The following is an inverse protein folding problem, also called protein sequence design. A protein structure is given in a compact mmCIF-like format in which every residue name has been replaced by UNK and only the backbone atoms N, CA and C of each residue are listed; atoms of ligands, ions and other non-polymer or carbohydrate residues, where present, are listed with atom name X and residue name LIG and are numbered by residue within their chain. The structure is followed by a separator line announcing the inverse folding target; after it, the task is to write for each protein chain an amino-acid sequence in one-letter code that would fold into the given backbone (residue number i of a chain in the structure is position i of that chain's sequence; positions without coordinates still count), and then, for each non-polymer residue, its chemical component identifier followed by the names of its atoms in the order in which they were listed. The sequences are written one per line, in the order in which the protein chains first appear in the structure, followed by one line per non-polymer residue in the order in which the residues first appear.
data_IF_589356978204
#
_entry.id   IF_589356978204
#
_cell.length_a   1.000
_cell.length_b   1.000
_cell.length_c   1.000
_cell.angle_alpha   90.00
_cell.angle_beta   90.00
_cell.angle_gamma   90.00
#
_symmetry.space_group_name_H-M   'P 1'
#
loop_
_entity.id
_entity.type
_entity.pdbx_description
1 polymer ?
#
# COMPACT_ATOMS: atom_id res chain seq x y z
N UNK A 1 -3.44 2.61 -14.01
CA UNK A 1 -3.13 0.97 -14.83
C UNK A 1 -2.60 0.02 -14.49
N UNK A 2 -1.44 -0.48 -13.30
CA UNK A 2 -1.69 -1.44 -12.18
C UNK A 2 -2.93 -2.26 -11.65
N UNK A 3 -3.71 -1.50 -11.03
CA UNK A 3 -5.12 -1.56 -10.08
C UNK A 3 -6.16 -1.71 -11.17
N UNK A 4 -6.18 -0.87 -12.57
CA UNK A 4 -7.07 -1.19 -13.40
C UNK A 4 -6.74 -3.13 -13.93
N UNK A 5 -5.78 -3.39 -14.22
CA UNK A 5 -5.43 -4.56 -15.01
C UNK A 5 -5.10 -5.67 -13.66
N UNK A 6 -4.91 -5.56 -12.09
CA UNK A 6 -5.62 -6.55 -11.31
C UNK A 6 -7.14 -6.07 -10.93
N UNK A 7 -8.00 -5.82 -12.02
CA UNK A 7 -9.35 -5.73 -11.87
C UNK A 7 -9.66 -6.12 -12.56
N UNK A 8 -9.29 -6.73 -13.68
CA UNK A 8 -9.64 -6.94 -15.57
C UNK A 8 -9.13 -8.10 -15.50
N UNK A 9 -7.66 -8.32 -14.12
CA UNK A 9 -7.43 -10.29 -14.51
C UNK A 9 -8.44 -10.51 -13.79
N UNK A 10 -9.40 -10.14 -12.66
CA UNK A 10 -10.22 -10.58 -11.92
C UNK A 10 -9.43 -10.92 -10.41
N UNK A 11 -8.74 -10.33 -9.94
CA UNK A 11 -7.63 -10.37 -8.29
C UNK A 11 -8.97 -9.74 -7.63
N UNK A 12 -8.79 -10.98 -6.29
CA UNK A 12 -9.47 -10.06 -5.30
C UNK A 12 -9.05 -9.13 -4.75
N UNK A 13 -8.01 -8.27 -4.56
CA UNK A 13 -8.02 -7.08 -4.19
C UNK A 13 -6.84 -7.06 -4.20
N UNK A 14 -6.07 -5.30 -4.26
CA UNK A 14 -4.59 -5.15 -3.88
C UNK A 14 -4.65 -4.57 -2.79
N UNK A 15 -3.50 -4.96 -1.83
CA UNK A 15 -2.58 -4.34 -0.53
C UNK A 15 -1.65 -3.05 -0.93
N UNK A 16 -1.64 -2.19 -0.45
CA UNK A 16 -0.82 -0.92 -0.98
C UNK A 16 -0.23 -0.31 0.53
N UNK A 17 1.28 -0.32 0.51
CA UNK A 17 1.63 0.33 1.15
C UNK A 17 2.35 1.65 0.73
N UNK A 18 2.85 2.70 1.15
CA UNK A 18 3.27 3.70 0.66
C UNK A 18 3.17 4.76 2.02
N UNK A 19 4.48 5.74 1.35
CA UNK A 19 4.18 6.77 2.61
C UNK A 19 3.33 8.13 2.28
N UNK A 20 3.83 8.95 3.28
CA UNK A 20 2.71 10.02 3.49
C UNK A 20 2.63 11.11 2.18
N UNK A 21 3.69 11.55 1.32
CA UNK A 21 3.74 12.72 0.20
C UNK A 21 2.37 11.29 -0.84
N UNK A 22 1.68 12.23 -1.32
CA UNK A 22 1.15 11.74 -2.07
C UNK A 22 -0.37 11.30 -2.10
N UNK A 23 -0.39 10.63 -0.30
CA UNK A 23 -0.95 9.54 -0.07
C UNK A 23 -2.62 10.01 -0.39
N UNK A 24 -3.07 11.56 0.01
CA UNK A 24 -4.29 12.05 0.07
C UNK A 24 -5.00 11.51 -1.21
N UNK A 25 -3.90 12.00 -2.37
CA UNK A 25 -4.43 11.62 -3.70
C UNK A 25 -4.58 10.55 -3.60
N UNK A 26 -4.13 8.89 -3.68
CA UNK A 26 -4.31 8.00 -3.35
C UNK A 26 -6.00 7.80 -2.77
N UNK A 27 -5.94 8.14 -1.60
CA UNK A 27 -7.34 7.84 -0.67
C UNK A 27 -8.46 8.33 -1.31
N UNK A 28 -8.50 9.47 -2.14
CA UNK A 28 -9.38 9.70 -3.06
C UNK A 28 -9.73 9.59 -4.46
N UNK A 29 -8.68 9.19 -4.65
CA UNK A 29 -8.32 8.49 -6.43
C UNK A 29 -8.40 7.22 -6.72
N UNK A 30 -7.70 6.35 -5.61
CA UNK A 30 -8.09 4.83 -5.79
C UNK A 30 -8.81 4.83 -5.00
N UNK A 31 -8.81 4.93 -3.50
CA UNK A 31 -9.39 3.96 -2.53
C UNK A 31 -10.81 4.48 -2.42
N UNK A 32 -11.14 5.63 -2.82
CA UNK A 32 -12.96 5.89 -2.73
C UNK A 32 -13.26 7.02 -1.91
N UNK A 33 -11.96 6.98 -1.07
CA UNK A 33 -12.45 8.31 -0.03
C UNK A 33 -13.08 9.79 -0.48
N UNK A 34 -14.42 10.14 -0.01
CA UNK A 34 -14.82 11.56 -1.00
C UNK A 34 -13.74 12.62 -0.17
N UNK A 35 -13.58 13.36 -1.32
CA UNK A 35 -12.94 15.05 -0.95
C UNK A 35 -13.81 15.36 0.53
N UNK A 36 -14.78 15.47 0.52
CA UNK A 36 -15.96 15.80 1.98
C UNK A 36 -15.35 15.27 3.08
N UNK A 37 -15.17 13.90 2.72
CA UNK A 37 -15.00 13.17 4.19
C UNK A 37 -13.23 13.61 4.20
N UNK A 38 -11.93 13.71 3.41
CA UNK A 38 -10.62 14.09 3.97
C UNK A 38 -11.07 16.01 4.11
N UNK A 39 -11.44 16.47 4.05
CA UNK A 39 -11.67 18.21 4.33
C UNK A 39 -12.42 18.00 6.10
N UNK A 40 -13.38 17.22 5.97
CA UNK A 40 -13.90 17.36 7.77
C UNK A 40 -13.16 16.68 8.30
N UNK A 41 -12.14 16.05 7.72
CA UNK A 41 -11.14 15.39 8.75
C UNK A 41 -10.19 16.56 9.41
N UNK A 42 -9.73 17.51 7.95
CA UNK A 42 -8.84 18.32 8.72
C UNK A 42 -9.33 20.03 9.30
N UNK A 43 -10.83 20.07 9.34
CA UNK A 43 -11.28 20.54 10.41
C UNK A 43 -11.43 19.90 11.60
N UNK A 44 -11.38 18.93 11.59
CA UNK A 44 -11.58 18.29 13.21
C UNK A 44 -12.60 17.42 13.52
N UNK A 45 -13.28 17.17 12.72
CA UNK A 45 -14.24 16.54 12.50
C UNK A 45 -13.73 14.77 12.48
N UNK A 46 -13.45 14.44 13.90
CA UNK A 46 -13.13 13.04 14.13
C UNK A 46 -14.41 11.67 13.82
N UNK A 47 -13.71 10.92 13.01
CA UNK A 47 -14.83 9.78 12.92
C UNK A 47 -15.15 9.43 14.42
N UNK A 48 -16.32 9.43 15.02
CA UNK A 48 -17.11 8.71 16.31
C UNK A 48 -16.26 7.57 16.30
N UNK A 49 -15.50 6.40 15.87
CA UNK A 49 -15.17 5.64 16.11
C UNK A 49 -13.60 5.41 15.70
N UNK A 50 -13.19 6.30 15.60
CA UNK A 50 -11.54 6.67 15.71
C UNK A 50 -11.00 7.10 17.24
N UNK A 51 -10.81 5.25 17.85
CA UNK A 51 -9.91 5.71 19.26
C UNK A 51 -8.59 6.34 18.55
N UNK A 52 -8.23 6.89 19.64
CA UNK A 52 -7.00 7.78 19.51
C UNK A 52 -6.94 8.81 19.23
N UNK A 53 -5.93 9.44 19.81
CA UNK A 53 -5.25 11.11 19.91
C UNK A 53 -4.13 11.22 18.96
N UNK A 54 -4.08 11.94 17.82
CA UNK A 54 -3.11 12.71 17.99
C UNK A 54 -2.09 12.01 16.26
N UNK A 55 -2.84 11.28 15.39
CA UNK A 55 -1.72 10.79 14.48
C UNK A 55 -2.35 11.90 13.22
N UNK A 56 -1.29 12.23 12.10
CA UNK A 56 -1.62 13.01 11.34
C UNK A 56 -2.63 12.39 10.41
N UNK A 57 -3.79 12.77 9.57
CA UNK A 57 -4.70 12.51 9.19
C UNK A 57 -4.31 11.64 7.90
N UNK A 58 -2.97 11.78 7.32
CA UNK A 58 -2.70 11.46 5.80
C UNK A 58 -2.12 9.85 6.62
N UNK A 59 -1.77 9.48 7.57
CA UNK A 59 -1.06 8.46 8.03
C UNK A 59 -2.40 7.52 8.02
N UNK A 60 -3.48 7.48 8.25
CA UNK A 60 -4.64 6.69 8.05
C UNK A 60 -4.71 6.01 7.52
N UNK A 61 -5.48 4.73 7.22
CA UNK A 61 -5.34 3.47 6.43
C UNK A 61 -7.17 3.34 5.55
N UNK A 62 -7.32 2.77 4.64
CA UNK A 62 -9.09 2.71 4.56
C UNK A 62 -8.82 1.51 3.37
N UNK A 63 -9.91 1.34 3.22
CA UNK A 63 -10.40 0.31 2.35
C UNK A 63 -11.36 0.71 1.06
N UNK A 64 -11.81 0.16 0.16
CA UNK A 64 -12.42 0.72 -0.86
C UNK A 64 -12.59 -0.26 -2.26
N UNK A 65 -13.30 -0.04 -3.02
CA UNK A 65 -13.46 -0.70 -4.46
C UNK A 65 -12.99 -0.20 -5.45
N UNK A 66 -12.16 -0.50 -6.00
CA UNK A 66 -11.39 0.37 -7.28
C UNK A 66 -12.66 -0.50 -8.56
N UNK A 67 -12.61 0.37 -9.35
CA UNK A 67 -13.59 0.07 -10.53
C UNK A 67 -12.80 0.43 -11.76
N UNK A 68 -12.54 -0.57 -12.82
CA UNK A 68 -11.91 -0.07 -13.95
C UNK A 68 -12.56 0.43 -15.43
N UNK A 69 -11.61 0.75 -16.13
CA UNK A 69 -12.58 1.45 -17.49
C UNK A 69 -13.48 0.66 -18.10
N UNK A 70 -13.20 -0.81 -18.17
CA UNK A 70 -13.86 -2.38 -18.74
C UNK A 70 -15.17 -2.42 -17.58
N UNK A 71 -15.21 -2.25 -16.16
CA UNK A 71 -16.35 -2.13 -15.43
C UNK A 71 -16.02 -3.20 -14.36
N UNK A 72 -14.39 -3.84 -14.53
CA UNK A 72 -14.05 -4.64 -13.73
C UNK A 72 -13.78 -4.18 -12.04
N UNK A 73 -14.47 -4.98 -11.28
CA UNK A 73 -14.02 -4.23 -9.80
C UNK A 73 -12.60 -5.12 -8.88
N UNK A 74 -11.89 -4.64 -8.10
CA UNK A 74 -11.38 -5.29 -7.56
C UNK A 74 -11.17 -4.21 -6.00
N UNK A 75 -11.14 -5.41 -4.81
CA UNK A 75 -11.06 -4.44 -3.63
C UNK A 75 -9.56 -4.14 -3.09
N UNK A 76 -9.63 -2.57 -3.06
CA UNK A 76 -8.28 -1.43 -2.40
C UNK A 76 -8.36 -1.65 -0.79
N UNK A 77 -6.97 -2.47 -0.26
CA UNK A 77 -6.90 -1.77 0.97
C UNK A 77 -5.60 -1.36 1.06
N UNK A 78 -5.45 0.01 1.15
CA UNK A 78 -4.65 1.30 1.85
C UNK A 78 -4.25 1.23 2.99
N UNK A 79 -2.98 0.27 3.39
CA UNK A 79 -2.25 0.45 4.95
C UNK A 79 -2.16 1.59 5.45
N UNK A 80 -2.43 1.76 7.03
CA UNK A 80 -2.10 2.61 7.47
C UNK A 80 -0.11 2.98 7.60
N UNK A 81 0.20 4.27 7.91
CA UNK A 81 1.60 3.48 7.60
C UNK A 81 1.95 5.15 8.57
N UNK A 82 3.20 4.74 9.55
CA UNK A 82 3.92 6.16 10.66
C UNK A 82 4.66 6.79 9.62
N UNK A 83 5.45 8.13 10.38
CA UNK A 83 6.91 8.82 9.64
C UNK A 83 8.09 8.17 9.12
N UNK A 84 8.03 6.38 9.93
CA UNK A 84 9.07 5.95 9.46
C UNK A 84 8.71 5.09 8.04
N UNK A 85 9.80 6.03 6.89
CA UNK A 85 9.56 5.07 5.66
C UNK A 85 9.83 4.11 5.62
N UNK A 86 9.39 3.13 4.80
CA UNK A 86 9.36 1.94 3.94
C UNK A 86 8.84 0.46 5.48
N UNK A 87 8.78 1.11 6.70
CA UNK A 87 8.13 0.26 7.97
C UNK A 87 6.61 -0.59 7.12
N UNK A 88 5.68 0.83 6.79
CA UNK A 88 4.72 -0.19 6.35
C UNK A 88 5.25 -1.60 5.39
N UNK A 89 6.15 -1.68 4.35
CA UNK A 89 6.16 -2.51 3.31
C UNK A 89 6.11 -4.26 4.48
N UNK A 90 6.25 -4.42 4.92
CA UNK A 90 6.60 -5.99 5.52
C UNK A 90 5.38 -6.02 6.41
N UNK A 91 4.53 -4.98 6.77
CA UNK A 91 2.90 -5.12 7.33
C UNK A 91 1.82 -5.31 5.69
N UNK A 92 2.48 -4.56 4.81
CA UNK A 92 1.07 -4.72 3.48
C UNK A 92 1.61 -6.23 3.44
N UNK A 93 3.22 -6.82 2.94
CA UNK A 93 3.02 -7.87 2.38
C UNK A 93 2.34 -9.22 3.42
N UNK A 94 2.27 -8.92 4.91
CA UNK A 94 2.04 -9.88 5.58
C UNK A 94 0.03 -9.86 5.81
N UNK A 95 -0.68 -8.52 5.45
CA UNK A 95 -2.03 -8.64 4.84
C UNK A 95 -2.58 -9.07 3.45
N UNK A 96 -1.14 -8.88 2.72
CA UNK A 96 -1.82 -9.43 1.44
C UNK A 96 -1.65 -11.07 1.21
N UNK A 97 -1.09 -11.57 2.01
CA UNK A 97 -0.42 -13.49 2.93
C UNK A 97 -2.08 -13.21 3.13
N UNK A 98 -2.07 -13.22 4.51
CA UNK A 98 -3.16 -13.52 5.16
C UNK A 98 -4.84 -13.28 4.85
N UNK A 99 -5.00 -12.33 4.07
CA UNK A 99 -6.32 -12.12 2.95
C UNK A 99 -6.41 -13.16 1.88
N UNK A 100 -4.97 -13.51 1.39
CA UNK A 100 -4.89 -15.03 0.03
C UNK A 100 -5.26 -16.03 1.11
N UNK A 101 -4.80 -16.16 2.67
CA UNK A 101 -5.01 -17.73 3.42
C UNK A 101 -6.40 -17.42 3.42
N UNK A 102 -6.97 -16.29 3.67
CA UNK A 102 -8.69 -16.09 4.15
C UNK A 102 -9.21 -16.86 3.39
N UNK A 103 -8.91 -16.47 1.77
CA UNK A 103 -9.54 -17.07 0.53
C UNK A 103 -9.34 -18.91 0.20
N UNK A 104 -8.74 -19.56 1.05
CA UNK A 104 -8.47 -20.74 0.95
C UNK A 104 -7.42 -20.92 -0.34
N UNK A 105 -6.65 -19.93 -0.93
CA UNK A 105 -5.28 -19.55 -2.11
C UNK A 105 -3.85 -19.72 -1.23
N UNK A 106 -3.03 -19.43 -1.91
CA UNK A 106 -1.38 -19.18 -1.25
C UNK A 106 -1.08 -20.67 -1.20
N UNK A 107 0.35 -20.66 -1.19
CA UNK A 107 0.82 -22.18 -1.24
C UNK A 107 0.45 -23.07 -0.30
N UNK A 108 -0.04 -23.15 0.80
CA UNK A 108 -1.31 -23.95 1.54
C UNK A 108 -2.46 -24.68 1.45
N UNK A 109 -3.27 -23.52 0.08
CA UNK A 109 -4.27 -23.43 -0.76
C UNK A 109 -4.30 -23.94 -1.99
N UNK A 110 -4.71 -24.04 -2.87
CA UNK A 110 -4.58 -23.48 -4.38
C UNK A 110 -3.78 -23.32 -4.89
N UNK A 111 -2.70 -22.84 -4.61
CA UNK A 111 -1.28 -22.64 -5.11
C UNK A 111 -1.34 -20.87 -5.99
N UNK A 112 -2.80 -19.81 -5.85
CA UNK A 112 -2.92 -18.88 -6.65
C UNK A 112 -2.73 -17.87 -5.70
N UNK A 113 -2.59 -16.57 -6.26
CA UNK A 113 -2.15 -15.31 -5.04
C UNK A 113 -2.96 -14.16 -5.39
N UNK A 114 -4.59 -14.29 -5.30
CA UNK A 114 -5.43 -13.51 -5.74
C UNK A 114 -5.36 -12.31 -5.39
N UNK A 115 -4.32 -11.62 -3.96
CA UNK A 115 -4.32 -10.31 -3.51
C UNK A 115 -2.80 -9.81 -4.27
N UNK A 116 -2.75 -8.62 -4.69
CA UNK A 116 -0.95 -7.79 -5.31
C UNK A 116 -0.80 -7.19 -4.37
N UNK A 117 0.33 -7.27 -3.59
CA UNK A 117 0.63 -6.34 -2.94
C UNK A 117 1.57 -5.06 -3.83
N UNK A 118 1.47 -4.31 -3.35
CA UNK A 118 1.97 -2.91 -4.21
C UNK A 118 2.49 -2.01 -3.01
N UNK A 119 4.23 -1.90 -3.29
CA UNK A 119 4.31 -0.66 -2.34
C UNK A 119 5.48 0.57 -3.32
N UNK A 120 4.72 1.64 -3.14
CA UNK A 120 5.16 2.94 -3.48
C UNK A 120 6.30 3.44 -2.25
N UNK A 121 7.61 3.54 -3.06
CA UNK A 121 8.71 4.53 -2.66
C UNK A 121 9.08 5.58 -2.98
N UNK A 122 9.92 6.07 -1.87
CA UNK A 122 10.84 7.13 -2.45
C UNK A 122 11.77 6.44 -3.00
N UNK A 123 12.63 7.36 -3.67
CA UNK A 123 14.47 6.84 -4.18
C UNK A 123 15.33 6.66 -3.08
N UNK A 124 15.63 7.36 -2.34
CA UNK A 124 16.79 7.92 -1.15
C UNK A 124 16.24 6.46 -0.04
N UNK A 125 14.92 6.57 0.36
CA UNK A 125 14.14 5.52 1.22
C UNK A 125 14.29 4.23 0.86
N UNK A 126 14.11 3.71 -0.22
CA UNK A 126 14.40 1.97 -1.13
C UNK A 126 15.83 2.09 -1.08
N UNK A 127 16.46 2.76 -1.72
CA UNK A 127 18.17 2.86 -1.50
C UNK A 127 18.44 2.51 -0.12
N UNK A 128 18.20 3.59 0.63
CA UNK A 128 18.73 3.73 1.93
C UNK A 128 18.28 2.72 3.08
N UNK A 129 16.82 2.18 3.04
CA UNK A 129 16.13 1.35 4.10
C UNK A 129 16.50 0.03 4.09
N UNK A 130 16.79 -0.70 4.96
CA UNK A 130 17.41 -1.85 4.56
C UNK A 130 16.20 -3.15 4.67
N UNK A 131 15.07 -2.57 5.42
CA UNK A 131 13.69 -3.01 5.91
C UNK A 131 13.11 -3.47 3.73
N UNK A 132 13.57 -2.79 2.97
CA UNK A 132 12.85 -2.74 1.51
C UNK A 132 13.56 -4.27 1.07
N UNK A 133 14.83 -4.56 1.27
CA UNK A 133 15.58 -5.55 0.94
C UNK A 133 14.88 -6.73 1.77
N UNK A 134 14.87 -6.58 3.19
CA UNK A 134 14.22 -7.77 4.10
C UNK A 134 13.11 -8.39 3.16
N UNK A 135 12.05 -7.35 2.94
CA UNK A 135 11.28 -7.83 2.99
C UNK A 135 11.51 -8.51 0.95
N UNK A 136 11.80 -7.89 0.21
CA UNK A 136 12.80 -8.62 -1.15
C UNK A 136 12.71 -10.20 -1.00
N UNK A 137 13.65 -10.25 -0.06
CA UNK A 137 14.08 -11.23 0.56
C UNK A 137 12.71 -12.68 1.30
N UNK A 138 12.19 -12.16 1.70
CA UNK A 138 11.19 -12.74 2.23
C UNK A 138 10.05 -13.50 1.01
N UNK A 139 10.06 -12.73 0.30
CA UNK A 139 9.46 -13.35 -1.70
C UNK A 139 9.70 -14.60 -1.76
N UNK A 140 11.10 -15.12 -1.22
CA UNK A 140 11.77 -16.43 -1.91
C UNK A 140 11.36 -17.20 -0.57
N UNK A 141 10.78 -17.12 0.28
CA UNK A 141 10.33 -18.01 1.33
C UNK A 141 8.62 -18.86 1.45
N UNK A 142 8.90 -19.80 1.39
CA UNK A 142 7.65 -19.82 1.74
C UNK A 142 6.38 -19.69 2.22
N UNK A 143 6.72 -19.47 3.56
CA UNK A 143 5.76 -18.83 4.57
C UNK A 143 5.59 -17.67 4.60
N UNK A 144 6.55 -16.56 3.39
CA UNK A 144 6.24 -15.45 3.70
C UNK A 144 5.82 -14.65 2.28
N UNK A 145 5.41 -15.61 0.83
CA UNK A 145 5.69 -15.96 -0.38
C UNK A 145 3.48 -15.15 -0.44
N UNK A 146 3.82 -14.10 -1.35
CA UNK A 146 2.49 -13.04 -1.59
C UNK A 146 2.71 -13.29 -3.14
N UNK A 147 3.21 -14.22 -4.00
CA UNK A 147 3.24 -14.80 -5.47
C UNK A 147 3.72 -13.46 -6.12
N UNK A 148 4.68 -12.23 -5.38
CA UNK A 148 5.10 -11.47 -6.03
C UNK A 148 4.65 -10.31 -5.62
N UNK A 149 5.58 -8.83 -5.12
CA UNK A 149 5.07 -7.48 -5.26
C UNK A 149 5.44 -6.41 -6.41
N UNK A 150 4.34 -5.44 -6.42
CA UNK A 150 4.54 -4.36 -7.53
C UNK A 150 5.28 -3.41 -7.20
N UNK A 151 6.53 -3.29 -7.07
CA UNK A 151 7.83 -1.60 -6.26
C UNK A 151 7.38 -0.55 -7.39
N UNK A 152 6.52 0.35 -7.25
CA UNK A 152 6.90 1.55 -7.69
C UNK A 152 7.62 2.56 -7.04
N UNK A 153 8.70 3.15 -7.45
CA UNK A 153 9.57 3.85 -7.09
C UNK A 153 9.45 5.37 -7.93
N UNK A 154 9.29 6.22 -6.92
CA UNK A 154 8.99 8.34 -7.13
C UNK A 154 10.26 8.82 -6.89
N UNK A 155 10.94 9.10 -8.45
CA UNK A 155 12.28 9.01 -7.77
C UNK A 155 12.43 11.06 -8.27
N UNK A 156 12.25 11.25 -6.96
CA UNK A 156 12.51 12.82 -7.16
C UNK A 156 13.32 13.14 -7.19
N UNK A 157 14.90 12.78 -6.74
CA UNK A 157 16.24 12.79 -6.48
C UNK A 157 16.75 13.87 -5.66
N UNK A 158 15.53 13.38 -3.96
CA UNK A 158 15.79 14.28 -3.23
C UNK A 158 15.60 13.41 -1.99
N UNK A 159 16.35 13.35 -0.85
CA UNK A 159 16.52 12.36 0.33
C UNK A 159 16.50 12.98 1.65
N UNK A 160 15.01 13.76 1.83
CA UNK A 160 15.25 14.67 3.07
C UNK A 160 16.51 16.01 3.08
N UNK A 161 17.01 15.73 3.64
CA UNK A 161 18.73 16.79 3.61
C UNK A 161 19.08 16.39 2.96
N UNK A 162 19.08 15.58 1.97
CA UNK A 162 20.46 14.74 1.09
C UNK A 162 19.76 15.32 -0.47
N UNK A 163 20.74 15.63 -1.13
CA UNK A 163 20.76 15.74 -2.35
C UNK A 163 21.33 15.00 -3.61
N UNK A 164 20.74 14.80 -4.84
CA UNK A 164 21.08 13.57 -5.55
C UNK A 164 22.20 12.65 -5.11
N UNK A 165 23.50 13.52 -5.70
CA UNK A 165 24.95 13.06 -5.60
C UNK A 165 25.27 12.54 -3.88
N UNK A 166 24.66 12.55 -3.26
CA UNK A 166 25.00 12.16 -1.72
C UNK A 166 24.06 11.18 -1.34
N UNK A 167 22.71 11.18 -1.98
CA UNK A 167 21.99 10.11 -1.81
C UNK A 167 21.77 9.02 -2.87
N UNK A 168 22.51 8.50 -3.20
CA UNK A 168 22.84 7.33 -4.29
C UNK A 168 24.31 6.96 -4.40
#
# INVERSE_FOLDING_TARGET
AVISDAADQNLAGVAIAMAHRGRLNVLTNIAGKSYAQVFREFDGGQDPRAEGSGDVKYHLGTEGTFTSDAGNQTQVYLGANPSHLEAADPVIEGVARAKTDVLGAGPEGDGTFPVLPIQVHGDAAMAGQGVVYEVMQMAELPAYATGGTVHIVVNNQIGFTTGPEAGR
#
